data_IF_375014975946
#
_entry.id   IF_375014975946
#
_cell.length_a   1.000
_cell.length_b   1.000
_cell.length_c   1.000
_cell.angle_alpha   90.00
_cell.angle_beta   90.00
_cell.angle_gamma   90.00
#
_symmetry.space_group_name_H-M   'P 1'
#
loop_
_entity.id
_entity.type
_entity.pdbx_description
1 polymer ?
#
# COMPACT_ATOMS: atom_id res chain seq x y z
N UNK A 1 -8.33 -11.96 10.01
CA UNK A 1 -7.72 -10.92 9.37
C UNK A 1 -6.08 -10.97 9.17
N UNK A 2 -5.79 -11.35 7.60
CA UNK A 2 -4.66 -11.71 7.06
C UNK A 2 -3.65 -10.57 7.15
N UNK A 3 -2.52 -10.67 7.64
CA UNK A 3 -1.09 -10.07 7.82
C UNK A 3 -0.88 -9.72 6.64
N UNK A 4 -0.70 -8.69 6.03
CA UNK A 4 -0.08 -8.25 5.30
C UNK A 4 1.56 -7.89 5.84
N UNK A 5 2.12 -8.13 4.58
CA UNK A 5 4.04 -8.54 4.95
C UNK A 5 4.17 -7.11 4.29
N UNK A 6 5.67 -6.55 4.43
CA UNK A 6 6.42 -5.97 3.67
C UNK A 6 6.61 -5.63 2.57
N UNK A 7 7.27 -6.99 1.97
CA UNK A 7 7.42 -7.81 0.39
C UNK A 7 5.97 -7.64 -0.51
N UNK A 8 5.09 -8.27 0.04
CA UNK A 8 3.43 -8.05 -0.24
C UNK A 8 2.84 -6.84 -0.25
N UNK A 9 3.26 -5.52 0.06
CA UNK A 9 3.09 -4.34 0.20
C UNK A 9 3.55 -3.73 -0.98
N UNK A 10 4.99 -4.30 -0.97
CA UNK A 10 5.98 -3.51 -1.69
C UNK A 10 5.46 -4.40 -3.59
N UNK A 11 5.41 -5.28 -3.55
CA UNK A 11 4.46 -6.31 -4.56
C UNK A 11 3.46 -5.41 -5.26
N UNK A 12 2.30 -5.36 -4.18
CA UNK A 12 0.96 -4.75 -4.85
C UNK A 12 1.25 -3.55 -4.98
N UNK A 13 2.39 -2.55 -4.44
CA UNK A 13 2.04 -1.13 -5.39
C UNK A 13 3.52 -1.15 -6.32
N UNK A 14 4.20 -2.17 -6.88
CA UNK A 14 5.14 -2.39 -7.88
C UNK A 14 4.14 -2.68 -9.25
N UNK A 15 3.12 -3.87 -8.92
CA UNK A 15 2.28 -4.26 -9.30
C UNK A 15 1.22 -2.95 -10.35
N UNK A 16 0.77 -1.66 -9.62
CA UNK A 16 0.10 -0.75 -9.81
C UNK A 16 1.23 0.20 -10.37
N UNK A 17 2.29 0.45 -10.60
CA UNK A 17 3.18 1.37 -11.29
C UNK A 17 3.59 2.56 -9.84
N UNK A 18 2.96 2.25 -8.63
CA UNK A 18 2.84 3.37 -7.49
C UNK A 18 4.28 3.48 -6.96
N UNK A 19 4.87 4.66 -7.24
CA UNK A 19 5.58 5.26 -5.74
C UNK A 19 5.68 5.18 -4.40
N UNK A 20 6.67 4.88 -3.69
CA UNK A 20 6.57 5.39 -2.30
C UNK A 20 5.27 6.01 -1.81
N UNK A 21 5.55 7.37 -2.44
CA UNK A 21 5.04 8.49 -2.15
C UNK A 21 3.47 8.83 -2.59
N UNK A 22 3.30 8.47 -4.01
CA UNK A 22 2.31 8.04 -4.27
C UNK A 22 1.07 6.95 -3.26
N UNK A 23 1.99 5.96 -2.98
CA UNK A 23 1.14 5.16 -2.26
C UNK A 23 0.99 5.44 -1.04
N UNK A 24 1.86 6.23 -0.43
CA UNK A 24 1.41 7.34 1.02
C UNK A 24 0.52 8.15 0.75
N UNK A 25 0.40 8.94 -0.21
CA UNK A 25 -0.44 10.21 -0.42
C UNK A 25 -2.15 9.28 -0.52
N UNK A 26 -2.57 8.32 -1.21
CA UNK A 26 -3.54 7.86 -1.55
C UNK A 26 -4.11 6.94 0.12
N UNK A 27 -3.11 6.51 0.97
CA UNK A 27 -3.12 5.90 2.33
C UNK A 27 -3.13 6.82 3.45
N UNK A 28 -3.22 8.06 2.91
CA UNK A 28 -3.13 9.56 4.07
C UNK A 28 -1.89 9.55 4.94
N UNK A 29 -0.60 8.71 4.46
CA UNK A 29 0.49 8.91 5.65
C UNK A 29 1.66 9.38 4.60
N UNK A 30 2.82 9.22 5.65
CA UNK A 30 4.03 9.73 5.58
C UNK A 30 4.74 8.59 4.01
N UNK A 31 5.46 8.87 3.16
CA UNK A 31 6.08 7.94 2.83
C UNK A 31 7.51 7.07 3.70
N UNK A 32 7.80 7.94 4.42
CA UNK A 32 8.48 7.05 5.71
C UNK A 32 7.81 5.63 5.96
N UNK A 33 6.34 6.00 6.54
CA UNK A 33 5.64 5.18 7.20
C UNK A 33 5.74 3.67 5.80
N UNK A 34 5.89 4.33 4.78
CA UNK A 34 5.43 3.17 3.53
C UNK A 34 6.99 2.25 3.61
N UNK A 35 8.27 3.34 3.34
CA UNK A 35 9.57 2.17 4.03
C UNK A 35 9.48 1.44 4.73
N UNK A 36 9.53 2.29 5.72
CA UNK A 36 9.34 1.13 7.16
C UNK A 36 8.59 -0.07 7.75
N UNK A 37 7.22 0.37 6.36
CA UNK A 37 6.37 -1.26 6.28
C UNK A 37 6.87 -1.86 5.30
N UNK A 38 7.27 -1.60 4.23
CA UNK A 38 8.37 -2.34 2.74
C UNK A 38 9.45 -3.60 3.58
N UNK A 39 10.11 -2.02 4.69
CA UNK A 39 11.44 -3.06 5.21
C UNK A 39 11.29 -4.16 6.32
N UNK A 40 9.93 -3.96 6.56
CA UNK A 40 9.49 -4.56 8.04
C UNK A 40 9.82 -3.79 9.44
N UNK A 41 11.01 -2.72 9.29
CA UNK A 41 11.37 -1.73 10.89
C UNK A 41 9.64 -1.52 11.15
N UNK A 42 8.53 -1.52 10.62
CA UNK A 42 7.11 -1.46 11.41
C UNK A 42 6.52 -2.60 10.82
N UNK A 43 5.66 -2.35 11.91
CA UNK A 43 4.63 -3.86 11.81
C UNK A 43 3.60 -2.78 10.64
N UNK A 44 3.64 -3.71 9.82
CA UNK A 44 1.90 -3.17 9.16
C UNK A 44 0.53 -3.07 10.12
N UNK A 45 -0.36 -1.89 9.99
CA UNK A 45 -1.62 -2.04 10.72
C UNK A 45 -2.38 -3.11 9.88
N UNK A 46 -3.08 -4.07 10.63
CA UNK A 46 -4.29 -5.02 10.45
C UNK A 46 -4.61 -4.62 9.37
N UNK A 47 -5.51 -3.56 9.14
CA UNK A 47 -6.96 -3.14 8.54
C UNK A 47 -5.99 -2.81 7.08
N UNK A 48 -4.49 -2.59 6.73
CA UNK A 48 -4.17 -2.09 5.75
C UNK A 48 -4.61 -3.00 4.33
N UNK A 49 -4.48 -4.54 5.03
CA UNK A 49 -5.34 -5.07 3.75
C UNK A 49 -6.40 -5.27 3.24
N UNK A 50 -7.31 -4.87 3.93
CA UNK A 50 -8.57 -4.64 3.56
C UNK A 50 -8.69 -3.26 2.64
N UNK A 51 -7.68 -2.06 3.18
CA UNK A 51 -7.83 -0.82 2.36
C UNK A 51 -7.50 -0.78 1.00
N UNK A 52 -6.01 -1.82 1.15
CA UNK A 52 -5.59 -2.26 -0.13
C UNK A 52 -6.60 -2.82 -1.36
N UNK A 53 -7.47 -3.98 -0.77
CA UNK A 53 -8.63 -4.57 -1.59
C UNK A 53 -9.31 -3.36 -2.22
N UNK A 54 -9.77 -2.68 -1.23
CA UNK A 54 -10.70 -1.39 -1.82
C UNK A 54 -10.13 -0.69 -3.07
N UNK A 55 -9.06 -0.22 -2.74
CA UNK A 55 -8.12 0.38 -3.84
C UNK A 55 -7.93 -0.43 -5.33
N UNK A 56 -7.71 -1.27 -4.74
CA UNK A 56 -7.81 -2.14 -6.19
C UNK A 56 -8.88 -2.42 -6.65
N UNK A 57 -9.97 -2.02 -6.21
CA UNK A 57 -11.52 -1.76 -6.79
C UNK A 57 -11.38 -0.68 -7.80
N UNK A 58 -11.21 0.73 -7.29
CA UNK A 58 -11.12 1.39 -7.84
C UNK A 58 -10.09 2.13 -8.82
N UNK A 59 -8.75 1.46 -8.41
CA UNK A 59 -7.84 1.08 -9.76
C UNK A 59 -8.67 0.65 -11.28
N UNK A 60 -9.33 -0.13 -10.70
CA UNK A 60 -9.32 -1.24 -12.01
C UNK A 60 -11.19 -0.41 -13.01
N UNK A 61 -11.36 0.43 -11.76
CA UNK A 61 -12.70 1.67 -12.56
C UNK A 61 -12.37 2.67 -13.33
N UNK A 62 -11.38 3.33 -12.73
CA UNK A 62 -10.79 5.20 -13.39
C UNK A 62 -9.33 4.06 -13.43
N UNK A 63 -8.75 5.65 -14.15
CA UNK A 63 -7.27 5.92 -14.75
C UNK A 63 -6.58 6.34 -13.36
N UNK A 64 -5.44 6.08 -13.04
CA UNK A 64 -4.57 6.30 -12.20
C UNK A 64 -4.47 8.13 -12.19
N UNK A 65 -4.97 8.87 -11.06
CA UNK A 65 -4.46 10.65 -11.09
C UNK A 65 -2.96 11.24 -11.51
#
# INVERSE_FOLDING_TARGET
MRRLSGEELRAWRKKHGLTQAELAWLLGVSQSAIGKWETGDRKIPPFLSFTLSCLEREFLEGGHP
#
